data_IF_945652785115
#
_entry.id   IF_945652785115
#
_cell.length_a   1.000
_cell.length_b   1.000
_cell.length_c   1.000
_cell.angle_alpha   90.00
_cell.angle_beta   90.00
_cell.angle_gamma   90.00
#
_symmetry.space_group_name_H-M   'P 1'
#
loop_
_entity.id
_entity.type
_entity.pdbx_description
1 polymer ?
#
# COMPACT_ATOMS: atom_id res chain seq x y z
N UNK A 1 -0.62 -17.18 -11.86
CA UNK A 1 -1.32 -16.90 -11.23
C UNK A 1 -0.40 -16.47 -9.79
N UNK A 2 -0.49 -15.28 -9.76
CA UNK A 2 0.52 -14.70 -8.34
C UNK A 2 -0.76 -14.79 -7.26
N UNK A 3 -0.91 -15.62 -6.76
CA UNK A 3 -1.40 -15.91 -5.26
C UNK A 3 -1.78 -15.39 -4.21
N UNK A 4 -2.15 -15.08 -3.02
CA UNK A 4 -2.46 -14.85 -1.69
C UNK A 4 -1.26 -14.15 -1.35
N UNK A 5 -1.06 -12.87 -0.76
CA UNK A 5 -0.03 -12.13 0.14
C UNK A 5 0.20 -12.93 1.23
N UNK A 6 0.72 -13.81 1.58
CA UNK A 6 1.39 -14.72 2.83
C UNK A 6 2.15 -13.83 3.53
N UNK A 7 1.56 -13.01 4.49
CA UNK A 7 2.54 -12.11 5.18
C UNK A 7 2.27 -11.40 6.52
N UNK A 8 2.69 -12.32 7.53
CA UNK A 8 2.54 -11.76 8.73
C UNK A 8 2.55 -10.83 9.57
N UNK A 9 1.58 -9.38 9.15
CA UNK A 9 1.53 -8.26 9.90
C UNK A 9 1.22 -8.27 11.60
N UNK A 10 2.35 -7.68 11.85
CA UNK A 10 2.74 -8.01 13.47
C UNK A 10 1.72 -6.24 14.07
N UNK A 11 1.94 -5.53 13.12
CA UNK A 11 0.89 -4.18 13.75
C UNK A 11 -0.46 -4.83 13.94
N UNK A 12 -0.94 -4.22 14.98
CA UNK A 12 -2.34 -4.12 15.31
C UNK A 12 -2.68 -3.32 14.45
N UNK A 13 -4.49 -3.86 13.63
CA UNK A 13 -5.20 -2.61 13.29
C UNK A 13 -5.13 -1.13 13.98
N UNK A 14 -5.45 -1.09 15.22
CA UNK A 14 -5.57 -0.21 15.65
C UNK A 14 -4.60 1.35 15.81
N UNK A 15 -2.95 -0.09 16.12
CA UNK A 15 -2.02 1.44 15.77
C UNK A 15 -1.49 1.46 14.61
N UNK A 16 -2.12 1.16 13.24
CA UNK A 16 -2.14 1.46 12.01
C UNK A 16 -3.12 2.72 11.66
N UNK A 17 -3.75 2.40 12.41
CA UNK A 17 -5.30 3.56 12.29
C UNK A 17 -4.68 4.89 12.90
N UNK A 18 -3.93 4.49 13.79
CA UNK A 18 -3.70 5.55 14.58
C UNK A 18 -2.45 6.02 14.00
N UNK A 19 -1.46 5.58 13.26
CA UNK A 19 -0.51 6.17 12.66
C UNK A 19 -1.27 7.00 11.52
N UNK A 20 -2.08 6.50 10.71
CA UNK A 20 -2.85 6.59 9.25
C UNK A 20 -3.48 8.07 9.79
N UNK A 21 -3.82 8.28 10.89
CA UNK A 21 -4.56 9.26 11.50
C UNK A 21 -3.66 10.64 11.30
N UNK A 22 -2.60 10.42 11.93
CA UNK A 22 -1.00 11.33 12.16
C UNK A 22 -0.38 11.44 10.70
N UNK A 23 -0.44 10.65 9.79
CA UNK A 23 0.21 11.17 9.06
C UNK A 23 -0.21 12.04 7.79
N UNK A 24 0.88 12.78 7.25
CA UNK A 24 0.83 13.75 6.25
C UNK A 24 1.00 13.84 4.63
N UNK A 25 1.59 12.76 4.41
CA UNK A 25 2.01 11.99 3.28
C UNK A 25 1.30 11.20 2.66
N UNK A 26 0.31 11.56 1.57
CA UNK A 26 -0.27 10.71 0.80
C UNK A 26 0.16 9.41 0.45
N UNK A 27 1.48 9.41 0.30
CA UNK A 27 1.77 7.68 -0.14
C UNK A 27 1.90 7.24 1.28
N UNK A 28 2.37 7.50 2.16
CA UNK A 28 2.57 6.28 3.44
C UNK A 28 1.48 6.44 3.82
N UNK A 29 0.27 7.26 3.68
CA UNK A 29 -1.14 7.28 3.74
C UNK A 29 -1.46 5.99 3.31
N UNK A 30 -1.54 5.98 2.19
CA UNK A 30 -1.94 5.00 0.96
C UNK A 30 -1.53 3.51 1.01
N UNK A 31 -0.10 3.57 1.57
CA UNK A 31 0.87 2.17 2.07
C UNK A 31 -0.39 1.75 3.41
N UNK A 32 -0.55 2.36 4.41
CA UNK A 32 -1.08 2.23 5.99
C UNK A 32 -2.92 1.86 5.52
N UNK A 33 -3.19 2.17 4.43
CA UNK A 33 -4.71 2.06 4.25
C UNK A 33 -4.66 0.40 3.46
N UNK A 34 -3.51 0.07 2.79
CA UNK A 34 -3.10 -0.77 1.96
C UNK A 34 -2.76 -2.26 3.11
N UNK A 35 -1.89 -1.89 4.36
CA UNK A 35 -1.56 -2.90 5.36
C UNK A 35 -2.68 -2.82 6.12
N UNK A 36 -4.12 -2.05 6.33
CA UNK A 36 -5.28 -2.05 6.71
C UNK A 36 -6.12 -2.78 6.18
N UNK A 37 -6.46 -2.84 4.77
CA UNK A 37 -7.33 -3.71 3.81
C UNK A 37 -6.62 -5.27 4.16
N UNK A 38 -5.49 -5.49 3.77
CA UNK A 38 -4.97 -6.82 3.63
C UNK A 38 -5.14 -7.21 5.66
N UNK A 39 -4.88 -6.42 6.70
CA UNK A 39 -4.72 -6.87 8.15
C UNK A 39 -6.64 -7.28 8.64
N UNK A 40 -7.35 -6.34 7.82
CA UNK A 40 -8.78 -6.78 7.93
C UNK A 40 -9.41 -7.74 7.08
N UNK A 41 -8.85 -8.43 6.53
CA UNK A 41 -9.36 -9.47 5.54
C UNK A 41 -10.24 -8.87 4.05
N UNK A 42 -10.31 -7.94 4.44
CA UNK A 42 -11.00 -7.28 3.10
C UNK A 42 -10.36 -7.01 1.95
N UNK A 43 -8.91 -7.72 1.62
CA UNK A 43 -8.27 -8.04 0.61
C UNK A 43 -7.80 -8.90 0.82
N UNK A 44 -7.19 -9.88 0.02
CA UNK A 44 -6.82 -10.88 -0.01
C UNK A 44 -5.47 -10.87 -0.76
N UNK A 45 -5.66 -10.07 -1.99
CA UNK A 45 -4.60 -10.21 -2.71
C UNK A 45 -4.05 -8.53 -3.47
N UNK A 46 -3.04 -8.55 -3.81
CA UNK A 46 -2.06 -7.65 -4.06
C UNK A 46 -3.06 -6.84 -5.08
N UNK A 47 -4.06 -7.54 -6.13
CA UNK A 47 -4.84 -7.05 -6.65
C UNK A 47 -5.79 -5.92 -6.70
N UNK A 48 -6.54 -6.75 -5.44
CA UNK A 48 -7.19 -6.33 -4.69
C UNK A 48 -6.98 -4.97 -3.92
N UNK A 49 -6.27 -4.90 -3.46
CA UNK A 49 -5.76 -3.65 -2.49
C UNK A 49 -5.51 -2.97 -3.42
N UNK A 50 -4.53 -2.95 -4.89
CA UNK A 50 -4.34 -2.19 -5.36
C UNK A 50 -5.18 -1.37 -6.31
N UNK A 51 -6.78 -2.13 -6.60
CA UNK A 51 -7.91 -2.07 -7.08
C UNK A 51 -8.69 -0.42 -5.85
N UNK A 52 -8.42 -1.20 -4.72
CA UNK A 52 -9.29 -0.08 -3.59
C UNK A 52 -8.89 0.98 -3.36
N UNK A 53 -7.32 0.73 -3.75
CA UNK A 53 -5.98 2.15 -3.08
C UNK A 53 -6.09 3.16 -4.69
N UNK A 54 -6.24 2.47 -5.89
CA UNK A 54 -5.93 3.60 -7.41
C UNK A 54 -4.27 3.15 -7.60
N UNK A 55 -3.46 2.32 -7.39
CA UNK A 55 -2.07 1.46 -7.44
C UNK A 55 -2.46 0.44 -8.71
N UNK A 56 -0.82 -0.04 -8.86
CA UNK A 56 -0.77 -1.08 -9.90
C UNK A 56 -0.89 -2.33 -9.01
N UNK A 57 -0.74 -3.63 -9.18
CA UNK A 57 -0.27 -4.54 -8.48
C UNK A 57 0.87 -4.77 -8.22
N UNK A 58 1.79 -4.43 -8.87
CA UNK A 58 3.28 -4.45 -8.56
C UNK A 58 3.85 -3.73 -7.94
N UNK A 59 3.43 -2.58 -7.73
CA UNK A 59 3.59 -1.74 -7.14
C UNK A 59 3.37 -2.10 -5.36
N UNK A 60 1.93 -2.67 -5.06
CA UNK A 60 1.72 -3.18 -3.65
C UNK A 60 2.34 -4.27 -3.50
N UNK A 61 2.28 -5.20 -4.46
CA UNK A 61 3.50 -6.67 -4.30
C UNK A 61 4.63 -6.23 -3.99
N UNK A 62 5.20 -4.74 -4.35
CA UNK A 62 6.64 -4.49 -4.38
C UNK A 62 6.77 -3.75 -2.75
N UNK A 63 5.66 -3.41 -2.22
CA UNK A 63 5.77 -2.53 -1.03
C UNK A 63 6.00 -3.87 0.62
N UNK A 64 4.69 -4.84 -0.04
CA UNK A 64 4.58 -5.91 1.06
C UNK A 64 6.17 -6.88 1.00
N UNK A 65 6.38 -7.09 -0.03
CA UNK A 65 8.11 -7.66 -0.39
C UNK A 65 8.78 -6.15 0.73
N UNK A 66 9.35 -5.36 0.57
CA UNK A 66 9.75 -4.40 1.22
C UNK A 66 9.43 -4.84 2.51
N UNK A 67 8.06 -4.74 3.31
CA UNK A 67 7.79 -5.44 4.44
C UNK A 67 8.43 -6.52 4.69
N UNK A 68 8.18 -7.88 4.26
CA UNK A 68 8.67 -8.75 4.77
C UNK A 68 10.12 -9.11 4.73
N UNK A 69 11.23 -7.91 4.11
CA UNK A 69 12.76 -8.28 3.97
C UNK A 69 12.82 -7.34 5.54
N UNK A 70 12.53 -6.04 5.48
CA UNK A 70 12.96 -4.86 6.43
C UNK A 70 11.78 -4.54 6.95
N UNK A 71 10.33 -4.76 7.08
CA UNK A 71 8.82 -4.43 7.93
C UNK A 71 8.80 -2.92 7.58
N UNK A 72 8.18 -2.88 8.69
CA UNK A 72 7.22 -1.39 8.51
C UNK A 72 8.09 -0.18 8.03
N UNK A 73 9.16 0.45 8.38
CA UNK A 73 9.40 1.53 8.04
C UNK A 73 9.86 1.50 6.15
N UNK A 74 10.61 0.20 6.07
CA UNK A 74 11.09 -0.08 4.51
C UNK A 74 9.74 -0.08 3.81
N UNK A 75 8.60 -0.82 4.36
CA UNK A 75 7.05 -0.64 3.58
C UNK A 75 6.48 0.75 3.16
N UNK A 76 6.73 1.85 4.39
CA UNK A 76 6.63 3.37 3.94
C UNK A 76 7.86 3.98 3.35
N UNK A 77 9.04 3.40 2.90
CA UNK A 77 10.20 3.92 2.29
C UNK A 77 9.51 3.61 0.74
N UNK A 78 8.81 2.15 0.81
CA UNK A 78 9.20 1.67 -0.75
C UNK A 78 9.29 2.42 -1.53
N UNK A 79 8.92 3.65 -2.26
CA UNK A 79 8.94 4.48 -3.69
C UNK A 79 10.40 5.42 -3.33
N UNK A 80 11.23 5.57 -2.67
CA UNK A 80 12.54 5.82 -2.86
C UNK A 80 13.55 4.98 -3.75
N UNK A 81 13.37 3.81 -3.85
CA UNK A 81 14.22 2.78 -4.54
C UNK A 81 13.76 2.33 -6.01
N UNK A 82 12.61 2.67 -6.25
CA UNK A 82 12.30 1.92 -7.73
C UNK A 82 11.22 3.00 -8.58
N UNK A 83 12.18 3.47 -9.81
CA UNK A 83 11.63 3.80 -11.11
C UNK A 83 10.88 5.24 -11.08
N UNK A 84 11.67 6.44 -11.34
CA UNK A 84 11.45 7.06 -12.77
C UNK A 84 11.14 6.10 -13.84
N UNK A 85 9.61 5.67 -14.31
CA UNK A 85 9.46 5.79 -15.55
C UNK A 85 8.00 6.63 -15.72
N UNK A 86 8.13 7.59 -16.36
CA UNK A 86 7.46 8.46 -16.94
C UNK A 86 6.43 7.46 -17.83
N UNK A 87 5.22 7.18 -17.41
CA UNK A 87 4.16 7.48 -18.62
C UNK A 87 2.88 6.29 -17.87
N UNK A 88 1.58 7.41 -17.60
CA UNK A 88 0.30 7.01 -17.94
C UNK A 88 -0.25 6.48 -16.17
N UNK A 89 0.68 7.50 -15.47
CA UNK A 89 -0.78 7.78 -14.30
C UNK A 89 -1.68 9.01 -14.72
N UNK A 90 -2.91 9.13 -15.21
CA UNK A 90 -3.31 10.65 -15.41
C UNK A 90 -3.64 10.06 -13.98
N UNK A 91 -4.23 11.38 -12.94
CA UNK A 91 -4.97 11.42 -11.53
C UNK A 91 -6.52 12.00 -12.28
N UNK A 92 -7.02 10.79 -12.68
CA UNK A 92 -8.34 11.28 -12.41
C UNK A 92 -9.32 11.37 -11.56
N UNK A 93 -8.71 12.40 -10.94
CA UNK A 93 -9.80 13.40 -9.78
C UNK A 93 -10.26 14.73 -10.07
N UNK A 94 -11.26 14.05 -11.59
CA UNK A 94 -11.88 15.16 -11.77
C UNK A 94 -12.98 15.11 -10.78
N UNK A 95 -13.34 16.32 -9.18
CA UNK A 95 -13.56 16.91 -8.63
C UNK A 95 -14.37 17.37 -9.90
N UNK A 96 -15.42 17.40 -10.81
CA UNK A 96 -16.03 18.38 -11.27
C UNK A 96 -16.94 19.07 -9.53
N UNK A 97 -16.85 20.57 -10.05
CA UNK A 97 -17.45 21.77 -9.86
C UNK A 97 -17.92 22.55 -10.64
#
# INVERSE_FOLDING_TARGET
MKGKLDIEVRESITALKKMLKGEKNSFRASRLIALILYKTGECASSLEIAKSIGYTAEAVEDWFEKYREAGLEAYLMANLWGKIQFNDFRPRYMCAN
#
